data_IF_442112488007
#
_entry.id   IF_442112488007
#
_cell.length_a   1.000
_cell.length_b   1.000
_cell.length_c   1.000
_cell.angle_alpha   90.00
_cell.angle_beta   90.00
_cell.angle_gamma   90.00
#
_symmetry.space_group_name_H-M   'P 1'
#
loop_
_entity.id
_entity.type
_entity.pdbx_description
1 polymer ?
#
# COMPACT_ATOMS: atom_id res chain seq x y z
N UNK A 1 -21.13 -6.87 -39.80
CA UNK A 1 -19.74 -6.17 -39.68
C UNK A 1 -20.08 -6.54 -37.42
N UNK A 2 -19.82 -7.72 -37.48
CA UNK A 2 -20.54 -7.35 -35.48
C UNK A 2 -19.13 -7.80 -34.78
N UNK A 3 -18.95 -6.41 -34.12
CA UNK A 3 -17.88 -6.01 -33.28
C UNK A 3 -17.98 -6.49 -31.26
N UNK A 4 -19.47 -7.16 -31.35
CA UNK A 4 -19.74 -7.69 -30.60
C UNK A 4 -19.38 -9.29 -29.46
N UNK A 5 -18.26 -9.46 -29.54
CA UNK A 5 -17.44 -10.49 -28.82
C UNK A 5 -16.81 -10.66 -28.11
N UNK A 6 -15.92 -9.35 -27.69
CA UNK A 6 -15.51 -9.24 -26.28
C UNK A 6 -16.42 -9.81 -25.06
N UNK A 7 -15.99 -11.23 -24.92
CA UNK A 7 -16.27 -11.60 -23.74
C UNK A 7 -16.30 -10.40 -22.36
N UNK A 8 -17.35 -10.18 -21.77
CA UNK A 8 -17.20 -9.01 -20.67
C UNK A 8 -15.82 -9.88 -19.20
N UNK A 9 -16.62 -11.15 -19.11
CA UNK A 9 -15.38 -12.08 -18.56
C UNK A 9 -13.58 -11.86 -18.75
N UNK A 10 -13.69 -11.84 -19.69
CA UNK A 10 -11.70 -11.74 -20.16
C UNK A 10 -11.20 -10.12 -19.82
N UNK A 11 -12.13 -9.90 -19.49
CA UNK A 11 -11.33 -8.33 -19.18
C UNK A 11 -11.79 -8.31 -17.57
N UNK A 12 -12.71 -8.70 -17.35
CA UNK A 12 -12.51 -9.12 -15.89
C UNK A 12 -11.40 -10.29 -15.29
N UNK A 13 -11.17 -10.76 -15.71
CA UNK A 13 -10.58 -11.73 -15.62
C UNK A 13 -8.90 -11.31 -15.95
N UNK A 14 -8.70 -10.68 -16.84
CA UNK A 14 -7.58 -9.94 -17.05
C UNK A 14 -7.08 -8.61 -15.81
N UNK A 15 -8.03 -8.04 -15.28
CA UNK A 15 -7.69 -6.78 -14.21
C UNK A 15 -7.74 -7.67 -12.70
N UNK A 16 -8.34 -8.86 -12.93
CA UNK A 16 -8.18 -9.98 -11.47
C UNK A 16 -6.71 -10.31 -11.91
N UNK A 17 -6.24 -10.84 -12.53
CA UNK A 17 -5.07 -11.58 -12.86
C UNK A 17 -3.76 -10.21 -12.75
N UNK A 18 -3.80 -9.14 -13.22
CA UNK A 18 -3.17 -7.80 -13.14
C UNK A 18 -3.02 -7.36 -11.98
N UNK A 19 -4.20 -7.59 -10.93
CA UNK A 19 -4.12 -7.61 -9.67
C UNK A 19 -3.36 -8.50 -8.75
N UNK A 20 -3.08 -9.52 -9.42
CA UNK A 20 -2.34 -10.72 -8.56
C UNK A 20 -0.78 -10.58 -8.79
N UNK A 21 -0.77 -10.32 -9.88
CA UNK A 21 0.87 -9.94 -10.30
C UNK A 21 1.18 -8.81 -9.72
N UNK A 22 0.56 -7.38 -9.16
CA UNK A 22 0.87 -6.56 -8.30
C UNK A 22 1.22 -6.63 -7.00
N UNK A 23 0.02 -7.56 -6.69
CA UNK A 23 0.00 -8.12 -5.32
C UNK A 23 1.80 -8.83 -4.87
N UNK A 24 1.72 -10.13 -5.85
CA UNK A 24 3.19 -10.72 -5.72
C UNK A 24 4.27 -9.72 -5.88
N UNK A 25 4.45 -8.29 -6.86
CA UNK A 25 5.14 -7.81 -6.93
C UNK A 25 5.54 -6.37 -5.44
N UNK A 26 4.62 -7.01 -4.89
CA UNK A 26 4.81 -5.92 -3.55
C UNK A 26 3.92 -4.62 -4.08
N UNK A 27 3.54 -4.20 -4.91
CA UNK A 27 2.52 -3.18 -5.58
C UNK A 27 1.58 -3.31 -4.88
N UNK A 28 1.32 -3.42 -3.87
CA UNK A 28 0.33 -3.16 -2.91
C UNK A 28 -0.96 -2.23 -2.90
N UNK A 29 -0.85 -1.28 -2.82
CA UNK A 29 -1.64 0.53 -3.63
C UNK A 29 -2.27 0.13 -5.06
N UNK A 30 -1.21 -0.64 -5.67
CA UNK A 30 -2.22 -0.97 -7.27
C UNK A 30 -2.89 -1.88 -7.23
N UNK A 31 -2.59 -3.02 -6.40
CA UNK A 31 -3.22 -4.59 -6.40
C UNK A 31 -4.78 -3.87 -5.75
N UNK A 32 -4.69 -3.08 -4.83
CA UNK A 32 -5.49 -3.08 -3.88
C UNK A 32 -7.12 -2.25 -4.86
N UNK A 33 -6.53 -1.04 -5.88
CA UNK A 33 -7.02 -0.57 -6.84
C UNK A 33 -8.04 -1.42 -8.08
N UNK A 34 -6.83 -2.99 -8.83
CA UNK A 34 -7.18 -3.55 -9.18
C UNK A 34 -8.26 -4.16 -8.87
N UNK A 35 -8.06 -5.20 -7.70
CA UNK A 35 -8.71 -6.03 -7.22
C UNK A 35 -10.33 -5.21 -6.87
N UNK A 36 -10.52 -3.88 -6.37
CA UNK A 36 -11.63 -3.32 -6.16
C UNK A 36 -11.95 -3.04 -7.50
N UNK A 37 -11.61 -2.61 -8.97
CA UNK A 37 -11.87 -2.30 -10.29
C UNK A 37 -12.41 -3.98 -10.78
N UNK A 38 -11.93 -4.81 -10.55
CA UNK A 38 -12.30 -6.76 -10.92
C UNK A 38 -13.64 -6.89 -10.12
N UNK A 39 -13.76 -6.86 -8.81
CA UNK A 39 -14.81 -6.98 -8.01
C UNK A 39 -16.15 -6.17 -8.26
N UNK A 40 -15.94 -5.04 -8.65
CA UNK A 40 -16.85 -3.85 -8.97
C UNK A 40 -17.66 -5.03 -10.15
N UNK A 41 -16.47 -4.88 -11.54
CA UNK A 41 -17.40 -5.73 -12.23
C UNK A 41 -18.00 -6.99 -12.22
N UNK A 42 -17.05 -7.98 -11.41
CA UNK A 42 -17.47 -9.14 -11.00
C UNK A 42 -19.01 -8.86 -10.44
N UNK A 43 -19.63 -8.30 -9.69
CA UNK A 43 -20.98 -7.64 -8.91
C UNK A 43 -21.99 -7.46 -10.02
N UNK A 44 -21.18 -6.59 -11.21
CA UNK A 44 -22.06 -6.46 -12.31
C UNK A 44 -22.54 -7.51 -13.03
N UNK A 45 -21.84 -8.82 -13.06
CA UNK A 45 -21.70 -9.84 -13.66
C UNK A 45 -23.04 -10.97 -13.05
N UNK A 46 -22.39 -10.59 -11.49
CA UNK A 46 -23.29 -11.36 -10.75
C UNK A 46 -24.84 -11.29 -10.67
N UNK A 47 -24.82 -10.28 -11.12
CA UNK A 47 -26.66 -9.73 -11.15
C UNK A 47 -27.08 -9.62 -12.38
N UNK A 48 -26.24 -10.39 -13.64
CA UNK A 48 -27.18 -11.19 -14.84
C UNK A 48 -27.06 -12.59 -14.65
N UNK A 49 -26.47 -13.43 -13.82
CA UNK A 49 -26.71 -14.61 -13.71
C UNK A 49 -27.83 -15.53 -13.70
N UNK A 50 -28.02 -16.72 -14.50
CA UNK A 50 -29.50 -16.98 -14.35
C UNK A 50 -29.19 -17.84 -13.44
N UNK A 51 -28.49 -18.82 -12.95
CA UNK A 51 -28.17 -19.94 -11.84
C UNK A 51 -27.84 -19.51 -10.68
N UNK A 52 -28.66 -20.42 -9.65
CA UNK A 52 -27.93 -19.92 -7.90
C UNK A 52 -27.09 -20.40 -7.68
N UNK A 53 -26.60 -21.75 -8.40
CA UNK A 53 -25.08 -22.31 -8.15
C UNK A 53 -24.31 -20.69 -9.21
N UNK A 54 -24.06 -20.58 -10.46
CA UNK A 54 -23.17 -19.77 -10.59
C UNK A 54 -23.30 -18.98 -10.22
N UNK A 55 -24.60 -17.65 -9.30
CA UNK A 55 -24.48 -17.09 -8.56
C UNK A 55 -23.90 -17.43 -7.37
N UNK A 56 -23.64 -18.48 -6.57
CA UNK A 56 -22.55 -18.57 -5.43
C UNK A 56 -21.48 -18.77 -5.59
N UNK A 57 -21.14 -19.62 -7.06
CA UNK A 57 -19.37 -19.37 -7.19
C UNK A 57 -18.78 -18.53 -7.55
N UNK A 58 -19.62 -17.07 -8.31
CA UNK A 58 -19.36 -15.78 -7.96
C UNK A 58 -19.59 -14.85 -6.90
N UNK A 59 -20.12 -15.42 -6.41
CA UNK A 59 -20.13 -14.86 -4.81
C UNK A 59 -18.90 -15.04 -3.61
N UNK A 60 -18.81 -16.33 -4.12
CA UNK A 60 -16.99 -17.28 -3.15
C UNK A 60 -16.13 -16.36 -3.55
N UNK A 61 -16.04 -16.21 -5.24
CA UNK A 61 -14.72 -15.32 -5.52
C UNK A 61 -14.69 -13.86 -5.15
N UNK A 62 -15.66 -13.37 -5.35
CA UNK A 62 -15.74 -12.31 -4.94
C UNK A 62 -15.40 -11.80 -3.28
N UNK A 63 -16.06 -12.46 -2.54
CA UNK A 63 -15.45 -12.02 -1.02
C UNK A 63 -14.22 -13.12 -1.17
N UNK A 64 -13.32 -13.65 -1.79
CA UNK A 64 -11.91 -14.03 -1.83
C UNK A 64 -11.17 -12.83 -1.97
N UNK A 65 -11.10 -12.06 -2.83
CA UNK A 65 -10.86 -11.38 -3.65
C UNK A 65 -11.10 -9.91 -2.67
N UNK A 66 -12.24 -9.64 -2.08
CA UNK A 66 -12.32 -8.79 -1.21
C UNK A 66 -11.49 -8.92 -0.13
N UNK A 67 -11.61 -9.60 0.37
CA UNK A 67 -10.66 -10.40 1.92
C UNK A 67 -9.07 -9.80 1.74
N UNK A 68 -8.60 -10.30 0.80
CA UNK A 68 -7.47 -10.38 0.07
C UNK A 68 -6.96 -8.52 -0.25
N UNK A 69 -7.88 -7.83 -0.34
CA UNK A 69 -7.57 -6.27 -0.89
C UNK A 69 -7.79 -5.90 0.99
N UNK A 70 -8.61 -6.24 1.24
CA UNK A 70 -8.93 -5.62 3.06
C UNK A 70 -7.23 -5.59 3.74
N UNK A 71 -7.05 -7.10 3.66
CA UNK A 71 -5.69 -7.11 4.26
C UNK A 71 -4.62 -6.37 3.95
N UNK A 72 -4.57 -6.34 2.07
CA UNK A 72 -3.50 -5.58 1.86
C UNK A 72 -3.63 -3.92 2.00
N UNK A 73 -4.80 -3.66 2.25
CA UNK A 73 -4.75 -1.85 2.87
C UNK A 73 -4.38 -1.79 3.93
N UNK A 74 -4.69 -2.51 5.03
CA UNK A 74 -4.53 -2.86 6.73
C UNK A 74 -3.04 -2.95 6.64
N UNK A 75 -2.53 -3.84 5.52
CA UNK A 75 -0.62 -4.01 6.07
C UNK A 75 0.15 -2.47 5.02
N UNK A 76 -0.43 -1.98 3.95
CA UNK A 76 0.16 -0.60 3.92
C UNK A 76 0.02 0.48 4.58
N UNK A 77 -1.42 0.19 5.62
CA UNK A 77 -1.57 1.38 6.91
C UNK A 77 -0.35 1.30 7.64
N UNK A 78 -0.35 -0.29 8.26
CA UNK A 78 0.75 0.17 9.55
C UNK A 78 1.93 -0.09 8.82
N UNK A 79 2.56 -0.69 7.62
CA UNK A 79 3.73 0.18 7.10
C UNK A 79 3.99 1.35 7.10
N UNK A 80 3.04 2.20 6.58
CA UNK A 80 3.12 3.85 6.87
C UNK A 80 3.74 4.33 8.15
N UNK A 81 2.52 3.65 8.81
CA UNK A 81 2.54 3.87 10.74
C UNK A 81 3.94 3.91 11.09
N UNK A 82 5.08 2.35 10.68
CA UNK A 82 5.95 2.37 11.34
C UNK A 82 7.08 3.30 10.88
N UNK A 83 7.07 3.49 9.32
CA UNK A 83 8.04 4.44 9.04
C UNK A 83 8.11 5.78 9.49
N UNK A 84 6.97 6.83 9.88
CA UNK A 84 6.94 7.82 10.52
C UNK A 84 7.11 7.94 11.97
N UNK A 85 7.10 6.99 12.57
CA UNK A 85 7.79 6.80 13.54
C UNK A 85 9.35 7.34 13.89
N UNK A 86 9.96 5.92 13.19
CA UNK A 86 11.30 5.71 13.02
C UNK A 86 11.99 6.89 12.46
N UNK A 87 11.61 8.11 11.52
CA UNK A 87 11.91 9.06 10.95
C UNK A 87 12.07 10.38 11.83
N UNK A 88 10.77 10.26 13.05
CA UNK A 88 10.72 11.19 14.29
C UNK A 88 12.15 10.87 14.86
N UNK A 89 12.54 9.55 15.55
CA UNK A 89 13.12 8.79 16.28
C UNK A 89 14.61 9.56 15.90
N UNK A 90 15.03 9.40 15.11
CA UNK A 90 16.42 10.23 14.46
C UNK A 90 16.70 11.59 13.92
N UNK A 91 15.49 12.16 13.62
CA UNK A 91 15.83 13.82 13.95
C UNK A 91 15.65 14.39 15.32
N UNK A 92 15.82 13.64 16.26
CA UNK A 92 15.32 14.34 17.77
C UNK A 92 16.67 14.01 18.53
N UNK A 93 17.65 12.49 17.96
CA UNK A 93 18.89 12.86 18.33
C UNK A 93 20.07 13.09 17.88
N UNK A 94 20.00 13.99 16.19
CA UNK A 94 20.53 14.81 15.87
C UNK A 94 20.59 16.41 16.41
N UNK A 95 19.57 16.72 16.95
CA UNK A 95 19.74 18.28 17.46
C UNK A 95 20.76 18.45 18.75
N UNK A 96 20.82 17.16 19.45
CA UNK A 96 21.19 16.97 20.44
C UNK A 96 23.10 17.01 20.80
N UNK A 97 23.66 16.46 19.99
CA UNK A 97 25.08 16.72 19.44
C UNK A 97 25.63 18.24 19.56
N UNK A 98 24.80 18.87 18.65
CA UNK A 98 25.75 19.81 18.39
C UNK A 98 25.54 21.09 19.24
N UNK A 99 24.96 20.86 20.24
CA UNK A 99 24.83 22.32 21.16
C UNK A 99 25.83 21.56 22.47
N UNK A 100 27.12 21.00 22.46
CA UNK A 100 27.88 20.52 23.30
C UNK A 100 29.09 21.14 22.72
N UNK A 101 29.23 21.49 21.47
CA UNK A 101 30.95 21.63 20.83
C UNK A 101 31.32 23.01 20.77
N UNK A 102 30.32 24.00 21.18
CA UNK A 102 30.30 25.29 20.99
C UNK A 102 30.90 25.98 22.38
N UNK A 103 30.84 25.44 23.15
CA UNK A 103 31.54 25.36 24.38
C UNK A 103 33.18 25.92 25.12
N UNK A 104 33.39 25.07 24.82
CA UNK A 104 34.88 24.14 24.81
C UNK A 104 35.86 24.95 24.23
N UNK A 105 35.62 25.85 23.32
CA UNK A 105 36.78 27.08 22.18
C UNK A 105 37.11 28.21 22.93
N UNK A 106 36.11 28.54 23.80
CA UNK A 106 36.35 29.86 24.57
C UNK A 106 37.01 29.73 26.06
N UNK A 107 37.34 28.98 26.20
CA UNK A 107 38.16 28.71 27.87
C UNK A 107 39.49 28.18 28.01
N UNK A 108 39.80 28.53 26.36
CA UNK A 108 41.37 28.65 26.67
C UNK A 108 42.01 29.83 26.18
N UNK A 109 41.27 30.39 25.76
CA UNK A 109 42.47 32.02 25.41
C UNK A 109 42.58 33.07 26.35
N UNK A 110 42.31 32.91 27.90
CA UNK A 110 42.56 33.97 28.88
C UNK A 110 43.69 33.47 29.83
N UNK A 111 44.45 32.37 29.21
CA UNK A 111 45.51 32.01 30.13
C UNK A 111 47.00 31.79 29.79
N UNK A 112 47.00 33.12 29.58
CA UNK A 112 48.18 33.57 28.45
C UNK A 112 49.01 34.90 28.49
N UNK A 113 48.12 35.70 29.17
CA UNK A 113 48.66 37.16 29.35
C UNK A 113 48.97 37.86 30.85
N UNK A 114 49.32 37.04 31.82
CA UNK A 114 49.46 37.34 32.93
C UNK A 114 50.90 36.16 33.09
N UNK A 115 51.84 36.99 32.68
CA UNK A 115 53.03 37.24 33.09
C UNK A 115 54.00 37.99 32.25
#
# INVERSE_FOLDING_TARGET
MFLWRRRPDDAIKKTIEAAVAADKEGKYQEAVELYASGIEKMMAQLAQLPTAEDKTHLRQKINEYMLRAEYLKEWTAEKARKQTQDAAVSSSQEKKTRKASDRQVGKLLVELKTF
#
